data_IF_479782581286
#
_entry.id   IF_479782581286
#
_cell.length_a   1.000
_cell.length_b   1.000
_cell.length_c   1.000
_cell.angle_alpha   90.00
_cell.angle_beta   90.00
_cell.angle_gamma   90.00
#
_symmetry.space_group_name_H-M   'P 1'
#
loop_
_entity.id
_entity.type
_entity.pdbx_description
1 polymer ?
#
# COMPACT_ATOMS: atom_id res chain seq x y z
N UNK A 1 -9.42 -54.53 -17.39
CA UNK A 1 -9.41 -54.02 -15.73
C UNK A 1 -10.50 -52.65 -15.09
N UNK A 2 -10.59 -52.00 -15.90
CA UNK A 2 -11.16 -50.67 -15.73
C UNK A 2 -13.07 -51.34 -15.48
N UNK A 3 -13.60 -52.15 -16.43
CA UNK A 3 -14.75 -52.65 -16.15
C UNK A 3 -15.20 -53.39 -15.31
N UNK A 4 -14.08 -53.88 -14.28
CA UNK A 4 -14.55 -54.57 -13.13
C UNK A 4 -15.11 -54.21 -11.88
N UNK A 5 -13.87 -52.49 -12.43
CA UNK A 5 -13.99 -51.77 -11.31
C UNK A 5 -15.36 -50.94 -11.17
N UNK A 6 -16.04 -50.43 -12.27
CA UNK A 6 -17.92 -49.90 -12.33
C UNK A 6 -18.63 -51.60 -11.87
N UNK A 7 -18.25 -52.11 -12.05
CA UNK A 7 -19.47 -53.40 -11.66
C UNK A 7 -19.59 -53.63 -10.10
N UNK A 8 -18.53 -53.16 -9.43
CA UNK A 8 -18.32 -53.63 -7.70
C UNK A 8 -19.52 -52.89 -7.24
N UNK A 9 -19.46 -51.45 -7.66
CA UNK A 9 -20.11 -50.17 -7.01
C UNK A 9 -21.89 -50.24 -7.37
N UNK A 10 -21.87 -51.08 -8.70
CA UNK A 10 -23.66 -51.66 -8.80
C UNK A 10 -23.74 -52.48 -7.73
N UNK A 11 -23.24 -53.55 -7.64
CA UNK A 11 -23.85 -54.87 -6.88
C UNK A 11 -24.23 -54.27 -5.39
N UNK A 12 -23.52 -53.30 -4.95
CA UNK A 12 -23.89 -52.76 -3.71
C UNK A 12 -25.35 -52.73 -2.83
N UNK A 13 -25.28 -53.41 -2.00
CA UNK A 13 -26.78 -53.11 -1.22
C UNK A 13 -27.30 -51.88 -1.13
N UNK A 14 -28.48 -51.43 -1.02
CA UNK A 14 -29.09 -50.19 -0.68
C UNK A 14 -28.65 -49.77 0.73
N UNK A 15 -28.19 -50.81 1.66
CA UNK A 15 -27.76 -50.34 3.09
C UNK A 15 -26.08 -49.71 2.72
N UNK A 16 -25.39 -50.31 2.42
CA UNK A 16 -23.95 -49.73 1.97
C UNK A 16 -24.01 -48.96 1.27
N UNK A 17 -24.31 -48.21 0.02
CA UNK A 17 -24.71 -47.07 -0.43
C UNK A 17 -25.34 -45.79 0.54
N UNK A 18 -26.07 -46.10 1.35
CA UNK A 18 -26.41 -45.23 2.22
C UNK A 18 -25.87 -44.94 3.17
N UNK A 19 -24.63 -46.01 3.83
CA UNK A 19 -24.01 -45.81 4.74
C UNK A 19 -22.21 -45.32 4.34
N UNK A 20 -22.21 -45.19 2.74
CA UNK A 20 -21.17 -44.75 2.30
C UNK A 20 -21.51 -43.27 2.16
N UNK A 21 -23.05 -42.68 1.62
CA UNK A 21 -22.95 -41.59 1.36
C UNK A 21 -23.31 -40.83 3.04
N UNK A 22 -23.54 -41.27 3.97
CA UNK A 22 -23.19 -40.85 5.43
C UNK A 22 -21.82 -40.81 5.67
N UNK A 23 -20.66 -41.61 5.03
CA UNK A 23 -19.09 -41.46 5.54
C UNK A 23 -18.72 -40.22 5.20
N UNK A 24 -19.85 -40.45 3.69
CA UNK A 24 -18.94 -39.11 2.66
C UNK A 24 -19.36 -37.72 3.12
N UNK A 25 -20.59 -37.60 3.68
CA UNK A 25 -20.80 -36.10 4.52
C UNK A 25 -20.57 -35.89 5.58
N UNK A 26 -20.19 -37.16 6.03
CA UNK A 26 -19.51 -36.97 7.79
C UNK A 26 -17.80 -36.58 7.69
N UNK A 27 -17.40 -36.94 6.33
CA UNK A 27 -16.01 -36.35 5.68
C UNK A 27 -16.11 -35.09 5.01
N UNK A 28 -16.73 -34.66 4.35
CA UNK A 28 -17.11 -33.39 3.90
C UNK A 28 -17.61 -32.09 4.78
N UNK A 29 -18.02 -32.86 5.84
CA UNK A 29 -18.54 -31.77 7.45
C UNK A 29 -17.19 -31.20 7.98
N UNK A 30 -16.09 -31.98 7.82
CA UNK A 30 -15.30 -31.71 8.63
C UNK A 30 -14.27 -30.95 7.85
N UNK A 31 -14.64 -30.53 6.46
CA UNK A 31 -13.62 -29.69 5.91
C UNK A 31 -14.33 -28.44 6.58
N UNK A 32 -13.68 -28.46 7.52
CA UNK A 32 -13.92 -26.53 8.09
C UNK A 32 -12.47 -25.99 6.87
N UNK A 33 -13.37 -25.68 5.61
CA UNK A 33 -12.44 -24.45 4.95
C UNK A 33 -12.39 -23.17 6.09
N UNK A 34 -11.21 -23.43 6.77
CA UNK A 34 -11.10 -21.75 7.46
C UNK A 34 -10.45 -21.40 6.47
N UNK A 35 -11.48 -19.92 6.46
CA UNK A 35 -11.11 -19.02 5.40
C UNK A 35 -9.80 -18.15 5.85
N UNK A 36 -8.89 -18.27 5.55
CA UNK A 36 -7.75 -17.72 6.11
C UNK A 36 -8.21 -15.92 5.59
N UNK A 37 -8.19 -15.44 7.04
CA UNK A 37 -8.61 -13.75 6.82
C UNK A 37 -7.90 -13.19 5.79
N UNK A 38 -8.21 -12.93 5.09
CA UNK A 38 -7.21 -12.00 3.67
C UNK A 38 -6.73 -10.91 4.31
N UNK A 39 -5.61 -10.82 3.86
CA UNK A 39 -4.83 -9.39 4.42
C UNK A 39 -5.04 -8.47 3.52
N UNK A 40 -4.97 -7.64 4.09
CA UNK A 40 -5.03 -6.37 3.34
C UNK A 40 -3.37 -5.78 3.54
N UNK A 41 -3.18 -6.28 1.93
CA UNK A 41 -2.04 -5.82 1.72
C UNK A 41 -1.36 -4.61 0.89
N UNK A 42 -0.77 -3.79 1.75
CA UNK A 42 -0.16 -2.34 1.31
C UNK A 42 1.66 -2.66 1.01
N UNK A 43 1.37 -1.83 0.26
CA UNK A 43 2.97 -1.34 -0.57
C UNK A 43 3.17 -0.52 0.29
N UNK A 44 5.06 -0.97 0.40
CA UNK A 44 5.90 0.85 0.89
C UNK A 44 7.02 0.79 0.01
N UNK A 45 6.88 1.98 -0.99
CA UNK A 45 7.84 2.22 -1.88
C UNK A 45 8.85 3.35 -1.15
N UNK A 46 9.85 2.65 -0.65
CA UNK A 46 11.44 3.41 -0.02
C UNK A 46 12.27 3.06 -1.27
N UNK A 47 13.46 3.97 -0.90
CA UNK A 47 14.49 3.61 -0.94
C UNK A 47 15.47 2.76 0.04
N UNK A 48 15.66 1.60 -0.61
CA UNK A 48 16.25 0.17 0.45
C UNK A 48 17.46 0.43 -0.16
N UNK A 49 18.25 1.12 -0.86
CA UNK A 49 19.37 1.09 -1.41
C UNK A 49 19.86 2.70 -2.01
N UNK A 50 21.35 2.73 -1.91
CA UNK A 50 21.47 4.06 -2.56
C UNK A 50 21.99 5.00 -1.71
N UNK A 51 21.74 6.25 -1.79
CA UNK A 51 22.56 7.10 -1.56
C UNK A 51 21.48 7.42 0.27
N UNK A 52 20.56 7.35 0.00
CA UNK A 52 19.29 7.60 0.98
C UNK A 52 18.84 6.46 1.19
N UNK A 53 19.36 5.64 1.41
CA UNK A 53 18.93 4.66 2.25
C UNK A 53 18.45 4.19 3.65
N UNK A 54 19.42 4.99 4.59
CA UNK A 54 18.82 5.30 5.42
C UNK A 54 17.31 5.99 6.29
N UNK A 55 17.07 7.00 5.03
CA UNK A 55 15.56 7.47 5.55
C UNK A 55 14.53 6.42 4.89
N UNK A 56 15.02 5.64 4.25
CA UNK A 56 13.98 4.31 3.69
C UNK A 56 13.91 3.44 5.24
N UNK A 57 15.23 3.42 5.45
CA UNK A 57 15.52 2.59 6.64
C UNK A 57 14.07 2.88 8.18
N UNK A 58 14.40 4.53 8.87
CA UNK A 58 13.81 5.13 9.23
C UNK A 58 12.09 4.85 8.95
N UNK A 59 11.59 5.10 7.82
CA UNK A 59 10.51 5.02 7.21
C UNK A 59 9.99 3.71 7.55
N UNK A 60 10.93 2.40 7.24
CA UNK A 60 10.57 0.35 7.71
C UNK A 60 10.35 0.94 9.47
N UNK A 61 11.02 1.50 9.92
CA UNK A 61 10.93 1.60 11.38
C UNK A 61 9.85 2.07 11.77
N UNK A 62 9.55 3.43 11.26
CA UNK A 62 8.45 3.97 11.66
C UNK A 62 6.73 3.45 11.30
N UNK A 63 6.51 3.02 9.83
CA UNK A 63 5.54 1.87 9.45
C UNK A 63 5.69 0.72 10.46
N UNK A 64 6.42 -0.20 11.04
CA UNK A 64 6.64 -1.10 12.18
C UNK A 64 6.22 -0.95 12.72
N UNK A 65 6.14 0.07 13.99
CA UNK A 65 5.81 1.00 14.89
C UNK A 65 4.32 1.25 14.78
N UNK A 66 3.67 2.00 13.77
CA UNK A 66 2.36 2.29 13.42
C UNK A 66 1.52 0.74 13.61
N UNK A 67 2.10 0.18 12.65
CA UNK A 67 1.45 -1.34 12.28
C UNK A 67 1.68 -2.24 14.32
N UNK A 68 2.47 -2.20 15.01
CA UNK A 68 2.28 -2.65 15.80
C UNK A 68 1.46 -1.61 17.26
N UNK A 69 1.44 -0.83 16.72
CA UNK A 69 0.51 0.55 17.92
C UNK A 69 -1.00 0.04 16.82
N UNK A 70 -1.24 -0.34 15.75
CA UNK A 70 -2.64 -0.64 15.52
C UNK A 70 -3.18 -1.97 15.55
N UNK A 71 -2.43 -3.18 16.54
CA UNK A 71 -2.37 -4.38 17.07
C UNK A 71 -3.11 -5.26 15.98
N UNK A 72 -3.41 -5.29 14.31
CA UNK A 72 -3.53 -6.16 14.06
C UNK A 72 -2.83 -7.13 12.83
N UNK A 73 -3.58 -8.11 13.01
CA UNK A 73 -2.79 -9.27 12.02
C UNK A 73 -3.33 -9.06 10.57
N UNK A 74 -4.46 -8.54 10.31
CA UNK A 74 -5.06 -8.13 9.13
C UNK A 74 -4.49 -7.77 7.87
N UNK A 75 -3.03 -6.32 8.46
CA UNK A 75 -2.46 -5.46 7.85
C UNK A 75 -1.16 -6.44 7.18
N UNK A 76 -0.79 -6.63 6.31
CA UNK A 76 0.56 -6.62 5.77
C UNK A 76 1.06 -5.65 4.86
N UNK A 77 2.60 -4.95 5.21
CA UNK A 77 3.26 -4.37 4.72
C UNK A 77 3.86 -4.89 3.98
N UNK A 78 4.28 -4.60 2.37
CA UNK A 78 5.51 -4.95 1.41
C UNK A 78 6.30 -3.99 1.12
N UNK A 79 7.72 -4.24 1.47
CA UNK A 79 8.27 -3.10 1.16
C UNK A 79 8.71 -3.33 -0.02
N UNK A 80 9.18 -2.66 -1.00
CA UNK A 80 10.02 -2.31 -2.21
C UNK A 80 11.25 -1.54 -2.45
N UNK A 81 11.80 -1.41 -3.13
CA UNK A 81 13.21 -0.52 -3.32
C UNK A 81 13.05 0.39 -4.70
N UNK A 82 12.97 1.53 -4.31
CA UNK A 82 13.28 2.74 -5.40
C UNK A 82 14.21 2.92 -5.51
N UNK A 83 15.35 2.71 -4.84
CA UNK A 83 16.71 3.15 -5.21
C UNK A 83 16.65 4.77 -5.63
N UNK A 84 15.35 5.66 -5.22
CA UNK A 84 15.32 6.74 -5.06
C UNK A 84 15.48 6.97 -7.16
N UNK A 85 15.22 6.16 -7.92
CA UNK A 85 15.00 6.14 -9.08
C UNK A 85 13.82 5.69 -9.74
N UNK A 86 13.29 6.63 -11.42
CA UNK A 86 11.98 6.91 -11.66
C UNK A 86 11.79 5.03 -11.85
N UNK A 87 12.50 4.50 -12.54
CA UNK A 87 12.12 3.13 -13.30
C UNK A 87 12.35 2.01 -12.48
N UNK A 88 13.30 2.19 -11.63
CA UNK A 88 13.31 1.39 -10.39
C UNK A 88 11.95 1.49 -9.58
N UNK A 89 11.35 2.61 -8.82
CA UNK A 89 10.20 2.57 -8.43
C UNK A 89 9.08 2.39 -9.34
N UNK A 90 8.77 2.26 -10.85
CA UNK A 90 7.94 1.61 -11.45
C UNK A 90 7.68 0.34 -11.31
N UNK A 91 9.00 -0.09 -11.80
CA UNK A 91 9.37 -1.50 -11.39
C UNK A 91 8.90 -2.46 -10.37
N UNK A 92 9.36 -1.44 -9.36
CA UNK A 92 8.54 -2.05 -7.94
C UNK A 92 7.28 -1.87 -7.60
N UNK A 93 7.05 -1.12 -8.35
CA UNK A 93 4.77 -0.46 -8.38
C UNK A 93 4.13 -2.08 -9.05
N UNK A 94 5.01 -2.00 -10.31
CA UNK A 94 4.47 -3.04 -11.03
C UNK A 94 4.03 -4.28 -10.29
N UNK A 95 5.59 -4.85 -9.83
CA UNK A 95 5.70 -5.92 -9.07
C UNK A 95 4.46 -5.98 -7.58
N UNK A 96 4.32 -4.56 -7.01
CA UNK A 96 3.41 -4.42 -6.29
C UNK A 96 1.68 -4.86 -6.90
N UNK A 97 1.44 -4.42 -7.94
CA UNK A 97 0.32 -4.80 -8.63
C UNK A 97 -0.09 -6.20 -8.67
N UNK A 98 1.18 -6.51 -9.28
CA UNK A 98 0.74 -8.58 -9.53
C UNK A 98 0.46 -9.04 -8.24
N UNK A 99 0.92 -8.62 -6.96
CA UNK A 99 0.55 -9.13 -5.65
C UNK A 99 -0.46 -9.08 -5.17
N UNK A 100 -1.29 -8.13 -5.94
CA UNK A 100 -2.81 -8.15 -5.51
C UNK A 100 -2.67 -6.37 -4.57
N UNK A 101 -1.81 -5.57 -4.02
CA UNK A 101 -1.79 -4.86 -3.84
C UNK A 101 -2.29 -3.46 -4.50
N UNK A 102 -3.33 -2.36 -3.65
CA UNK A 102 -4.23 -1.43 -4.55
C UNK A 102 -3.75 -0.24 -3.55
N UNK A 103 -3.54 -0.18 -2.48
CA UNK A 103 -2.75 0.82 -1.77
C UNK A 103 -0.86 0.96 -1.69
N UNK A 104 -0.76 1.85 -1.76
CA UNK A 104 1.26 2.22 -1.80
C UNK A 104 1.40 3.36 -1.16
N UNK A 105 2.27 3.04 -0.02
CA UNK A 105 2.78 4.51 1.03
C UNK A 105 4.02 5.13 0.21
N UNK A 106 4.38 5.84 -0.13
CA UNK A 106 5.57 6.65 -0.78
C UNK A 106 5.24 5.95 -2.59
N UNK A 107 6.49 6.94 -3.38
CA UNK A 107 7.40 7.22 -3.17
C UNK A 107 7.72 7.94 -2.23
N UNK A 108 9.06 8.93 -1.69
CA UNK A 108 9.23 9.80 -1.02
C UNK A 108 9.37 10.85 -2.11
N UNK A 109 10.57 10.87 -3.00
CA UNK A 109 10.79 11.62 -3.82
C UNK A 109 9.75 12.34 -4.93
N UNK A 110 10.03 13.28 -5.52
CA UNK A 110 8.92 13.75 -6.28
C UNK A 110 9.74 12.90 -7.90
N UNK A 111 11.14 12.73 -8.11
CA UNK A 111 11.65 12.38 -9.50
C UNK A 111 11.07 11.32 -9.62
N UNK A 112 10.86 10.09 -8.65
CA UNK A 112 10.01 8.87 -8.09
C UNK A 112 8.58 8.48 -8.70
N UNK A 113 8.00 9.48 -9.08
CA UNK A 113 6.28 9.87 -9.27
C UNK A 113 6.61 9.28 -11.08
N UNK A 114 7.44 10.16 -11.74
CA UNK A 114 7.12 10.38 -12.94
C UNK A 114 6.61 8.98 -13.34
N UNK A 115 6.16 8.12 -14.32
CA UNK A 115 6.16 6.84 -14.46
C UNK A 115 4.70 6.73 -13.96
N UNK A 116 4.40 6.70 -12.54
CA UNK A 116 3.33 5.87 -11.71
C UNK A 116 1.80 6.15 -12.60
N UNK A 117 1.43 7.01 -13.13
CA UNK A 117 0.35 7.17 -13.84
C UNK A 117 -0.03 5.95 -14.85
N UNK A 118 0.95 5.30 -15.18
CA UNK A 118 0.87 4.16 -16.01
C UNK A 118 0.26 2.77 -15.55
N UNK A 119 0.33 3.01 -14.19
CA UNK A 119 -0.22 1.95 -13.21
C UNK A 119 -1.69 2.65 -12.56
N UNK A 120 -2.71 2.66 -13.36
CA UNK A 120 -4.13 3.27 -12.91
C UNK A 120 -4.88 2.60 -12.16
N UNK A 121 -3.97 1.42 -11.26
CA UNK A 121 -4.81 0.19 -10.77
C UNK A 121 -4.29 0.41 -9.14
N UNK A 122 -2.82 1.22 -9.17
CA UNK A 122 -2.78 1.56 -7.90
C UNK A 122 -3.11 2.91 -7.28
N UNK A 123 -3.34 3.17 -6.11
CA UNK A 123 -3.32 4.91 -5.46
C UNK A 123 -1.90 4.55 -4.37
N UNK A 124 -1.35 5.65 -5.05
CA UNK A 124 0.11 5.90 -3.99
C UNK A 124 -0.33 7.21 -3.09
N UNK A 125 -0.05 7.06 -1.86
CA UNK A 125 0.23 7.71 -0.76
C UNK A 125 1.58 8.22 -0.67
N UNK A 126 1.59 9.59 -1.98
CA UNK A 126 3.26 9.79 -1.45
C UNK A 126 3.89 10.90 -0.69
N UNK A 127 5.27 10.96 0.01
CA UNK A 127 5.42 11.88 1.10
C UNK A 127 5.93 13.11 0.42
N UNK A 128 5.85 13.33 -0.59
CA UNK A 128 6.02 14.54 -1.81
C UNK A 128 5.35 15.28 -1.52
N UNK A 129 6.33 16.61 -1.13
CA UNK A 129 5.59 18.28 -0.39
C UNK A 129 4.83 18.73 -1.92
N UNK A 130 5.14 18.28 -3.12
CA UNK A 130 4.59 19.22 -4.26
C UNK A 130 3.42 18.65 -4.57
N UNK A 131 2.28 19.95 -5.03
CA UNK A 131 0.89 19.49 -5.30
C UNK A 131 0.72 19.59 -6.65
N UNK A 132 1.42 19.97 -7.60
CA UNK A 132 1.04 20.33 -9.26
C UNK A 132 1.90 19.48 -9.81
N UNK A 133 1.21 18.92 -10.73
CA UNK A 133 1.67 17.83 -11.60
C UNK A 133 1.93 16.53 -11.36
N UNK A 134 1.08 16.19 -10.45
CA UNK A 134 1.24 14.83 -9.50
C UNK A 134 0.10 14.37 -10.89
N UNK A 135 0.60 12.67 -11.08
CA UNK A 135 -0.20 11.66 -11.86
C UNK A 135 -1.49 11.50 -10.42
N UNK A 136 -2.44 11.26 -11.53
CA UNK A 136 -4.10 10.87 -10.98
C UNK A 136 -3.97 10.31 -10.00
N UNK A 137 -3.27 9.06 -9.73
CA UNK A 137 -3.61 8.26 -8.84
C UNK A 137 -2.30 8.42 -7.64
N UNK A 138 -1.66 9.47 -7.64
CA UNK A 138 -0.43 9.42 -6.65
C UNK A 138 -1.65 10.80 -5.48
N UNK A 139 -1.53 10.78 -4.55
CA UNK A 139 -2.21 11.76 -3.51
C UNK A 139 -0.81 12.08 -2.59
N UNK A 140 -0.50 13.57 -2.74
CA UNK A 140 0.30 13.78 -1.62
C UNK A 140 0.11 14.19 -0.21
N UNK A 141 0.94 13.62 0.45
CA UNK A 141 0.87 13.46 1.75
C UNK A 141 1.54 14.50 2.68
N UNK A 142 2.71 15.05 2.02
CA UNK A 142 3.99 15.45 2.19
C UNK A 142 3.60 16.64 2.88
N UNK A 143 4.27 17.21 4.21
CA UNK A 143 3.77 18.95 4.25
C UNK A 143 4.21 19.78 3.11
N UNK A 144 3.03 20.20 2.64
CA UNK A 144 3.44 21.56 1.55
C UNK A 144 3.64 22.68 1.85
N UNK A 145 4.18 23.72 0.89
CA UNK A 145 4.17 25.03 1.17
C UNK A 145 3.15 26.00 1.63
N UNK A 146 1.73 25.34 0.86
CA UNK A 146 0.31 26.37 0.72
C UNK A 146 -0.18 25.43 2.83
N UNK A 147 0.17 24.78 3.23
CA UNK A 147 -0.83 24.09 4.38
C UNK A 147 0.45 24.85 5.24
N UNK A 148 1.59 25.27 4.99
CA UNK A 148 2.43 25.46 6.14
C UNK A 148 2.03 27.11 6.43
N UNK A 149 1.64 27.88 4.90
CA UNK A 149 1.55 29.19 5.25
C UNK A 149 0.22 29.52 5.38
N UNK A 150 -0.54 28.61 5.33
CA UNK A 150 -2.00 28.87 6.02
C UNK A 150 -1.87 28.15 7.37
N UNK A 151 -1.31 27.95 8.14
CA UNK A 151 -0.96 27.19 9.39
C UNK A 151 -0.09 28.80 10.51
N UNK A 152 0.38 29.17 9.48
CA UNK A 152 1.25 30.70 9.87
C UNK A 152 0.15 31.85 9.84
N UNK A 153 -0.44 31.85 8.73
CA UNK A 153 -1.79 32.90 8.59
C UNK A 153 -2.40 32.61 9.91
N UNK A 154 -3.19 31.53 10.03
CA UNK A 154 -4.09 31.31 11.21
C UNK A 154 -3.44 31.79 12.52
N UNK A 155 -2.22 31.55 12.98
CA UNK A 155 -1.54 31.82 14.01
C UNK A 155 -1.72 33.17 13.75
N UNK A 156 -0.73 33.97 12.81
CA UNK A 156 -1.09 35.65 13.25
C UNK A 156 -2.73 36.03 13.50
N UNK A 157 -3.82 35.79 12.89
CA UNK A 157 -5.07 35.99 13.51
C UNK A 157 -5.30 35.87 14.01
N UNK A 158 -5.03 34.46 15.09
CA UNK A 158 -5.27 34.16 16.38
C UNK A 158 -5.03 34.97 17.48
N UNK A 159 -3.67 35.12 17.20
CA UNK A 159 -2.60 36.03 18.12
C UNK A 159 -2.85 38.05 17.94
N UNK A 160 -3.80 37.92 16.55
CA UNK A 160 -3.29 39.53 16.64
C UNK A 160 -2.37 40.29 15.90
N UNK A 161 -1.38 39.45 14.87
CA UNK A 161 -0.41 39.91 15.28
C UNK A 161 -0.06 40.65 13.91
N UNK A 162 0.20 42.26 13.95
CA UNK A 162 0.25 43.29 13.12
C UNK A 162 1.25 43.19 11.78
N UNK A 163 2.16 42.56 12.29
CA UNK A 163 3.17 42.74 11.56
C UNK A 163 4.12 41.38 11.48
N UNK A 164 4.21 40.94 10.58
CA UNK A 164 5.28 39.45 9.92
C UNK A 164 6.29 39.45 8.67
N UNK A 165 6.92 39.35 9.05
CA UNK A 165 8.51 39.30 8.13
C UNK A 165 8.70 37.65 8.03
N UNK A 166 8.60 37.66 6.09
CA UNK A 166 9.00 36.18 5.54
C UNK A 166 10.40 36.37 5.22
N UNK A 167 10.85 35.60 5.34
CA UNK A 167 12.05 35.44 5.11
C UNK A 167 12.17 34.00 4.08
N UNK A 168 12.46 34.04 2.89
CA UNK A 168 12.48 33.15 1.56
C UNK A 168 13.91 32.94 1.07
N UNK A 169 14.14 32.05 0.38
CA UNK A 169 15.25 31.92 -0.38
C UNK A 169 15.19 32.19 -1.71
N UNK A 170 16.20 32.98 -2.14
CA UNK A 170 15.86 33.86 -3.64
C UNK A 170 15.11 32.45 -4.91
N UNK A 171 15.23 31.16 -4.85
CA UNK A 171 14.92 30.68 -5.68
C UNK A 171 13.11 29.82 -5.60
N UNK A 172 13.03 29.29 -7.04
CA UNK A 172 11.37 28.52 -6.72
C UNK A 172 10.32 28.77 -5.58
N UNK A 173 10.86 28.81 -4.11
CA UNK A 173 10.39 28.95 -3.45
C UNK A 173 9.40 30.01 -3.43
N UNK A 174 10.05 31.16 -3.70
CA UNK A 174 9.29 32.63 -3.98
C UNK A 174 7.77 32.30 -4.64
N UNK A 175 7.81 32.06 -5.40
CA UNK A 175 6.75 31.88 -6.56
C UNK A 175 5.55 31.13 -5.79
N UNK A 176 5.68 30.04 -4.75
CA UNK A 176 4.70 29.40 -3.93
C UNK A 176 3.96 30.24 -2.89
N UNK A 177 5.04 31.39 -2.58
CA UNK A 177 5.13 31.95 -1.16
C UNK A 177 4.03 33.19 -1.66
N UNK A 178 4.55 33.93 -2.56
CA UNK A 178 3.86 35.17 -2.79
C UNK A 178 2.44 35.15 -3.90
N UNK A 179 1.54 33.50 -3.91
CA UNK A 179 0.24 33.45 -4.45
C UNK A 179 -0.51 33.28 -3.33
#
# INVERSE_FOLDING_TARGET
IKLKKYYTITKMNKLTKFILLILLNLILSNLNIVAADEKIKIGLLIPMTGENKELGQSIIKAVSLAIKDIDSNLIEIIPKDTATKPNQTLRSAFELKEIGVKVVIGPIFHESLTYLDEIKDLTFLSFTNKTIDLPKNVISTGINSTSQISTIKRFIELNDIKKTIFLTPIQNYEFEVKK
#
